data_IF_813794383380
#
_entry.id   IF_813794383380
#
_cell.length_a   1.000
_cell.length_b   1.000
_cell.length_c   1.000
_cell.angle_alpha   90.00
_cell.angle_beta   90.00
_cell.angle_gamma   90.00
#
_symmetry.space_group_name_H-M   'P 1'
#
loop_
_entity.id
_entity.type
_entity.pdbx_description
1 polymer ?
#
# COMPACT_ATOMS: atom_id res chain seq x y z
N UNK A 1 22.19 -9.79 -7.17
CA UNK A 1 20.42 -9.29 -7.81
C UNK A 1 20.69 -8.27 -8.59
N UNK A 2 19.87 -8.74 -9.78
CA UNK A 2 19.02 -7.78 -10.94
C UNK A 2 18.73 -6.91 -10.45
N UNK A 3 18.22 -5.42 -11.25
CA UNK A 3 17.65 -4.78 -10.97
C UNK A 3 15.86 -5.25 -11.22
N UNK A 4 15.89 -6.41 -12.28
CA UNK A 4 14.37 -6.92 -12.94
C UNK A 4 14.02 -7.91 -11.47
N UNK A 5 15.07 -8.49 -10.54
CA UNK A 5 14.86 -8.70 -9.69
C UNK A 5 13.86 -8.13 -8.56
N UNK A 6 14.41 -6.79 -8.26
CA UNK A 6 13.93 -5.80 -7.40
C UNK A 6 12.59 -5.34 -7.45
N UNK A 7 12.76 -4.66 -8.75
CA UNK A 7 11.50 -4.50 -9.42
C UNK A 7 10.05 -5.45 -9.25
N UNK A 8 10.51 -6.75 -9.97
CA UNK A 8 9.22 -7.78 -8.80
C UNK A 8 8.71 -7.75 -7.59
N UNK A 9 10.15 -8.21 -6.36
CA UNK A 9 9.80 -8.00 -5.49
C UNK A 9 9.11 -6.53 -4.98
N UNK A 10 9.10 -5.31 -5.18
CA UNK A 10 8.19 -4.67 -5.45
C UNK A 10 7.11 -4.30 -5.93
N UNK A 11 6.70 -5.00 -7.01
CA UNK A 11 5.11 -5.29 -7.16
C UNK A 11 4.53 -6.55 -6.75
N UNK A 12 5.13 -7.45 -6.20
CA UNK A 12 4.99 -8.74 -5.09
C UNK A 12 4.64 -7.75 -3.69
N UNK A 13 5.46 -7.13 -2.98
CA UNK A 13 4.66 -5.99 -1.78
C UNK A 13 3.25 -5.21 -2.40
N UNK A 14 3.53 -4.56 -3.12
CA UNK A 14 2.27 -3.92 -3.57
C UNK A 14 1.37 -4.75 -3.58
N UNK A 15 1.39 -5.85 -4.70
CA UNK A 15 0.19 -6.67 -4.58
C UNK A 15 0.01 -7.51 -3.05
N UNK A 16 0.48 -7.72 -2.19
CA UNK A 16 0.08 -7.94 -0.78
C UNK A 16 -0.70 -6.98 0.12
N UNK A 17 0.05 -5.55 -0.33
CA UNK A 17 -1.32 -4.59 0.24
C UNK A 17 -2.01 -4.47 -0.43
N UNK A 18 -2.23 -4.83 -1.49
CA UNK A 18 -3.29 -4.05 -2.98
C UNK A 18 -4.45 -2.64 -2.24
N UNK A 19 -3.22 -1.85 -2.18
CA UNK A 19 -3.63 -0.34 -2.21
C UNK A 19 -2.16 0.85 -2.13
N UNK A 20 -2.97 1.55 -2.62
CA UNK A 20 -2.01 2.35 -2.76
C UNK A 20 -1.47 3.06 -1.32
N UNK A 21 0.36 2.64 -1.59
CA UNK A 21 1.47 2.50 -0.60
C UNK A 21 2.18 3.42 -0.57
N UNK A 22 2.60 4.34 0.45
CA UNK A 22 3.79 5.48 0.58
C UNK A 22 5.20 4.96 0.37
N UNK A 23 5.82 5.32 -0.14
CA UNK A 23 7.30 4.62 -0.83
C UNK A 23 8.11 4.24 0.50
N UNK A 24 7.58 4.83 1.85
CA UNK A 24 8.35 4.29 2.91
C UNK A 24 7.85 3.10 3.76
N UNK A 25 6.30 3.30 3.55
CA UNK A 25 6.00 1.93 3.66
C UNK A 25 5.96 0.79 2.93
N UNK A 26 6.39 0.98 1.65
CA UNK A 26 6.58 0.03 0.83
C UNK A 26 8.09 -0.59 1.08
N UNK A 27 9.05 0.36 0.74
CA UNK A 27 10.86 -0.10 1.27
C UNK A 27 10.73 -0.94 2.56
N UNK A 28 9.71 -0.53 3.64
CA UNK A 28 9.72 -1.38 5.09
C UNK A 28 9.50 -2.87 4.86
N UNK A 29 8.14 -2.72 4.43
CA UNK A 29 6.87 -4.07 3.38
C UNK A 29 8.06 -4.91 2.93
N UNK A 30 9.26 -4.57 2.23
CA UNK A 30 9.73 -4.87 1.17
C UNK A 30 10.87 -5.89 1.51
N UNK A 31 11.52 -5.34 2.55
CA UNK A 31 12.67 -5.25 3.21
C UNK A 31 12.22 -6.75 4.12
N UNK A 32 10.80 -6.44 4.73
CA UNK A 32 10.58 -7.47 6.03
C UNK A 32 10.15 -8.63 4.97
N UNK A 33 9.59 -8.94 4.41
CA UNK A 33 8.83 -9.66 3.13
C UNK A 33 9.83 -10.61 2.25
N UNK A 34 11.39 -9.93 2.10
CA UNK A 34 12.72 -10.48 1.15
C UNK A 34 13.69 -10.34 1.58
N UNK A 35 13.74 -9.71 2.30
CA UNK A 35 15.66 -9.51 3.33
C UNK A 35 16.38 -8.34 2.50
N UNK A 36 15.00 -7.84 1.27
CA UNK A 36 15.81 -6.76 0.76
C UNK A 36 15.60 -5.29 0.96
N UNK A 37 16.60 -4.62 1.56
CA UNK A 37 16.95 -3.21 2.24
C UNK A 37 17.14 -2.50 0.74
N UNK A 38 16.11 -1.67 0.67
CA UNK A 38 16.01 -0.46 -0.44
C UNK A 38 15.72 0.77 0.21
N UNK A 39 16.07 2.01 -0.33
CA UNK A 39 16.29 3.38 -0.25
C UNK A 39 14.65 3.89 -1.05
N UNK A 40 14.12 4.37 -0.74
CA UNK A 40 13.38 5.23 -0.64
C UNK A 40 13.10 6.24 -2.64
N UNK A 41 14.17 6.50 -2.37
CA UNK A 41 14.45 6.88 -3.83
C UNK A 41 14.76 5.81 -4.99
N UNK A 42 15.43 4.69 -4.32
CA UNK A 42 15.72 3.31 -5.19
C UNK A 42 14.62 2.75 -5.85
N UNK A 43 13.07 2.68 -5.06
CA UNK A 43 11.90 2.55 -5.30
C UNK A 43 11.39 3.51 -6.27
N UNK A 44 11.60 4.73 -6.31
CA UNK A 44 10.77 5.70 -7.00
C UNK A 44 12.00 5.92 -8.15
N UNK A 45 13.06 5.70 -8.36
CA UNK A 45 13.96 5.65 -9.48
C UNK A 45 13.01 3.80 -10.03
N UNK A 46 12.66 3.39 -9.70
CA UNK A 46 11.96 2.18 -10.42
C UNK A 46 10.57 2.37 -11.00
N UNK A 47 9.76 3.37 -10.46
CA UNK A 47 8.97 3.75 -10.75
C UNK A 47 9.09 4.65 -12.16
N UNK A 48 9.56 5.66 -11.92
CA UNK A 48 10.45 6.61 -13.09
C UNK A 48 10.83 5.83 -13.94
N UNK A 49 11.55 4.69 -14.19
CA UNK A 49 11.66 3.67 -14.61
C UNK A 49 10.80 2.90 -15.48
N UNK A 50 9.47 2.03 -14.87
CA UNK A 50 8.75 1.98 -15.42
C UNK A 50 7.74 2.99 -16.56
N UNK A 51 7.92 4.36 -15.74
CA UNK A 51 7.17 5.55 -16.98
C UNK A 51 7.62 5.41 -17.91
N UNK A 52 9.25 5.42 -18.37
CA UNK A 52 9.92 5.72 -19.03
C UNK A 52 9.76 4.57 -20.47
N UNK A 53 9.87 3.40 -19.32
CA UNK A 53 9.84 2.18 -20.59
C UNK A 53 8.61 2.11 -20.89
N UNK A 54 7.07 2.44 -20.70
CA UNK A 54 5.92 2.50 -21.25
C UNK A 54 5.74 3.39 -22.26
N UNK A 55 6.31 4.63 -21.69
CA UNK A 55 6.20 5.87 -23.14
C UNK A 55 7.09 5.51 -24.00
N UNK A 56 8.72 4.17 -23.75
CA UNK A 56 9.06 4.07 -25.31
C UNK A 56 8.98 2.73 -25.70
N UNK A 57 7.35 2.27 -25.35
CA UNK A 57 6.26 1.23 -25.83
C UNK A 57 7.02 0.10 -25.63
N UNK A 58 7.45 -0.60 -24.79
CA UNK A 58 8.28 -1.70 -23.95
C UNK A 58 6.84 -1.95 -23.32
N UNK A 59 6.91 -3.68 -23.71
CA UNK A 59 5.49 -4.21 -23.29
C UNK A 59 5.69 -4.99 -22.00
N UNK A 60 5.25 -5.11 -21.11
CA UNK A 60 5.18 -5.49 -19.93
C UNK A 60 3.48 -6.17 -19.08
N UNK A 61 3.50 -7.05 -18.34
CA UNK A 61 2.19 -7.46 -17.72
C UNK A 61 1.87 -6.21 -16.88
N UNK A 62 2.34 -5.53 -16.07
CA UNK A 62 1.89 -4.87 -14.54
C UNK A 62 3.29 -3.69 -14.75
N UNK A 63 3.15 -2.66 -14.69
CA UNK A 63 3.82 -1.38 -14.23
C UNK A 63 3.65 -0.99 -12.58
N UNK A 64 5.01 -0.28 -11.98
CA UNK A 64 4.50 0.33 -11.37
C UNK A 64 4.43 1.63 -11.64
N UNK A 65 3.21 2.29 -11.49
CA UNK A 65 2.65 3.57 -11.08
C UNK A 65 2.36 4.34 -9.98
N UNK A 66 2.47 5.65 -9.95
CA UNK A 66 2.22 6.41 -8.81
C UNK A 66 0.53 6.33 -8.56
N UNK A 67 0.07 6.57 -7.62
CA UNK A 67 -1.79 6.92 -7.19
C UNK A 67 -2.18 7.97 -8.28
N UNK A 68 -3.46 8.16 -8.48
CA UNK A 68 -3.77 9.03 -8.97
C UNK A 68 -4.91 9.43 -7.51
N UNK A 69 -4.28 11.33 -7.87
CA UNK A 69 -5.29 12.36 -7.18
C UNK A 69 -6.87 11.89 -7.48
N UNK A 70 -7.55 12.17 -6.45
CA UNK A 70 -8.91 12.37 -6.44
C UNK A 70 -9.46 13.36 -7.46
N UNK A 71 -9.09 14.40 -7.39
CA UNK A 71 -9.62 15.59 -7.78
C UNK A 71 -9.39 15.80 -8.98
N UNK A 72 -8.52 15.32 -9.80
CA UNK A 72 -7.71 15.81 -11.14
C UNK A 72 -7.23 15.00 -11.82
N UNK A 73 -7.00 13.84 -11.23
CA UNK A 73 -6.50 12.50 -11.74
C UNK A 73 -4.58 12.95 -11.95
N UNK A 74 -4.22 13.80 -11.64
CA UNK A 74 -2.87 13.60 -11.67
C UNK A 74 -2.17 13.11 -11.12
N UNK A 75 -0.96 12.65 -10.73
CA UNK A 75 0.09 11.77 -10.36
C UNK A 75 0.08 12.31 -8.98
N UNK A 76 -0.04 10.76 -8.20
CA UNK A 76 0.31 11.08 -6.85
C UNK A 76 1.83 10.56 -6.63
N UNK A 77 2.82 11.08 -6.96
CA UNK A 77 4.18 10.33 -6.34
C UNK A 77 4.70 10.10 -5.69
N UNK A 78 3.72 9.93 -4.44
CA UNK A 78 4.51 10.09 -2.75
C UNK A 78 3.78 8.45 -2.60
N UNK A 79 3.27 8.45 -3.45
CA UNK A 79 1.72 6.68 -3.41
C UNK A 79 1.95 5.80 -4.63
N UNK A 80 2.51 4.97 -4.38
CA UNK A 80 2.95 3.78 -5.09
C UNK A 80 0.97 2.96 -5.48
N UNK A 81 1.10 2.29 -6.89
CA UNK A 81 0.21 1.16 -6.97
C UNK A 81 0.80 0.38 -8.48
N UNK A 82 -0.40 -0.30 -9.14
CA UNK A 82 -0.44 -1.40 -10.11
C UNK A 82 -1.12 -0.96 -10.96
N UNK A 83 -0.51 -1.17 -12.47
CA UNK A 83 -1.46 -0.53 -13.71
C UNK A 83 -2.30 -1.66 -13.59
N UNK A 84 -2.34 -3.03 -13.64
CA UNK A 84 -3.13 -3.71 -13.36
C UNK A 84 -4.45 -4.18 -12.48
N UNK A 85 -4.42 -2.99 -11.31
CA UNK A 85 -5.84 -2.87 -10.20
C UNK A 85 -6.43 -1.91 -10.99
N UNK A 86 -8.21 -2.24 -10.71
CA UNK A 86 -8.72 -0.87 -11.09
C UNK A 86 -8.62 0.41 -10.29
N UNK A 87 -9.08 1.08 -11.49
CA UNK A 87 -8.48 2.39 -11.42
C UNK A 87 -8.52 2.78 -9.82
N UNK A 88 -9.85 2.98 -9.28
CA UNK A 88 -10.55 3.27 -7.94
C UNK A 88 -9.66 2.88 -6.81
N UNK A 89 -8.80 1.46 -7.06
CA UNK A 89 -7.72 0.76 -6.28
C UNK A 89 -6.64 1.34 -6.22
N UNK A 90 -6.07 2.65 -7.09
CA UNK A 90 -5.05 3.67 -7.41
C UNK A 90 -5.44 5.06 -7.09
N UNK A 91 -6.50 5.54 -5.99
CA UNK A 91 -7.22 6.56 -6.34
C UNK A 91 -6.66 7.43 -4.70
N UNK A 92 -6.24 8.28 -4.80
CA UNK A 92 -5.79 8.79 -3.05
C UNK A 92 -6.39 10.49 -3.58
N UNK A 93 -6.53 10.77 -1.90
CA UNK A 93 -6.44 12.17 -1.83
C UNK A 93 -5.06 12.86 -1.89
N UNK A 94 -4.74 13.99 -0.89
CA UNK A 94 -4.12 14.82 -0.73
C UNK A 94 -2.82 13.72 0.78
N UNK A 95 -3.90 12.90 0.98
CA UNK A 95 -3.44 11.98 1.93
C UNK A 95 -4.07 10.25 1.84
N UNK A 96 -3.67 9.12 2.55
CA UNK A 96 -4.63 8.45 2.60
C UNK A 96 -5.80 8.44 3.29
N UNK A 97 -7.16 8.20 2.52
CA UNK A 97 -8.68 7.81 3.52
C UNK A 97 -8.20 7.28 4.62
N UNK A 98 -9.59 7.25 5.75
CA UNK A 98 -9.18 6.27 6.87
C UNK A 98 -9.60 5.07 6.05
N UNK A 99 -10.40 4.51 5.36
CA UNK A 99 -10.52 3.05 4.81
C UNK A 99 -9.30 2.50 4.68
N UNK A 100 -8.28 3.94 3.98
CA UNK A 100 -7.14 3.01 3.50
C UNK A 100 -6.47 3.15 4.72
N UNK A 101 -5.94 3.56 5.35
CA UNK A 101 -5.28 3.48 6.78
C UNK A 101 -5.86 2.25 7.29
N UNK A 102 -6.93 1.82 7.53
CA UNK A 102 -7.42 0.58 8.32
C UNK A 102 -6.99 -0.72 7.35
N UNK A 103 -7.23 -0.50 6.11
CA UNK A 103 -6.80 -1.74 5.12
C UNK A 103 -4.76 -1.61 5.08
N UNK A 104 -4.29 -0.75 5.51
CA UNK A 104 -2.97 -0.67 5.48
C UNK A 104 -2.51 -1.13 6.92
N UNK A 105 -3.09 -1.03 7.97
CA UNK A 105 -3.19 -2.04 9.13
C UNK A 105 -3.53 -2.89 9.47
N UNK A 106 -4.39 -3.60 8.51
CA UNK A 106 -4.91 -5.11 8.41
C UNK A 106 -3.95 -5.38 7.82
N UNK A 107 -3.17 -5.04 6.83
CA UNK A 107 -1.76 -5.68 6.24
C UNK A 107 -0.64 -6.25 7.02
N UNK A 108 -0.21 -4.68 7.39
CA UNK A 108 0.94 -4.65 8.60
C UNK A 108 0.77 -5.42 9.66
N UNK A 109 -0.57 -5.78 10.31
CA UNK A 109 -0.88 -6.38 11.50
C UNK A 109 -0.57 -7.94 10.65
N UNK A 110 -1.13 -8.23 10.18
CA UNK A 110 -1.32 -9.53 9.35
C UNK A 110 0.35 -9.78 9.04
N UNK A 111 1.43 -9.05 8.37
CA UNK A 111 2.73 -9.41 8.15
C UNK A 111 3.51 -9.36 9.66
N UNK A 112 3.05 -8.90 10.49
CA UNK A 112 3.61 -8.47 12.14
C UNK A 112 3.54 -10.10 12.66
N UNK A 113 2.63 -10.79 12.26
CA UNK A 113 2.03 -12.24 13.26
C UNK A 113 2.27 -13.09 12.40
N UNK A 114 2.35 -13.13 10.97
CA UNK A 114 3.11 -14.08 9.88
C UNK A 114 5.10 -14.19 10.31
N UNK A 115 5.38 -12.80 10.72
CA UNK A 115 6.84 -12.55 10.60
C UNK A 115 6.92 -13.42 12.19
N UNK A 116 6.30 -13.25 13.35
CA UNK A 116 6.64 -13.52 14.63
C UNK A 116 6.33 -15.50 14.61
N UNK A 117 5.71 -15.52 13.52
CA UNK A 117 5.61 -17.33 13.71
C UNK A 117 6.40 -17.81 12.84
N UNK A 118 7.05 -16.92 11.81
CA UNK A 118 8.28 -17.76 11.32
C UNK A 118 9.51 -17.98 12.02
N UNK A 119 9.72 -16.84 13.10
CA UNK A 119 10.60 -17.17 14.06
C UNK A 119 12.26 -16.96 13.15
N UNK A 120 11.86 -16.03 12.04
CA UNK A 120 13.04 -15.53 11.20
C UNK A 120 14.03 -14.21 12.00
N UNK A 121 15.31 -14.18 11.36
CA UNK A 121 15.87 -12.82 12.02
C UNK A 121 15.54 -11.69 10.66
N UNK A 122 14.97 -10.77 11.14
CA UNK A 122 14.01 -9.88 10.48
C UNK A 122 15.44 -8.84 10.95
N UNK A 123 15.30 -7.82 9.91
CA UNK A 123 16.37 -6.24 9.84
C UNK A 123 15.71 -5.65 11.25
N UNK A 124 16.25 -5.42 12.49
CA UNK A 124 16.04 -4.52 13.67
C UNK A 124 15.44 -3.47 13.76
N UNK A 125 15.92 -2.15 12.17
CA UNK A 125 15.37 -0.71 11.93
C UNK A 125 13.59 -1.06 11.52
N UNK A 126 13.07 -2.13 10.10
CA UNK A 126 12.14 -1.83 9.97
C UNK A 126 10.94 -2.82 11.06
N UNK A 127 11.62 -4.09 11.79
CA UNK A 127 10.51 -4.19 12.49
C UNK A 127 10.33 -3.41 14.06
N UNK A 128 11.33 -2.68 14.03
CA UNK A 128 10.66 -1.27 14.71
C UNK A 128 9.76 -0.37 14.34
N UNK A 129 10.19 -0.05 12.84
CA UNK A 129 9.26 0.93 12.23
C UNK A 129 8.15 0.48 11.63
N UNK A 130 7.71 -1.18 11.46
CA UNK A 130 6.37 -1.58 11.64
C UNK A 130 5.72 -1.57 12.88
N UNK A 131 5.95 -1.69 13.75
CA UNK A 131 5.18 -1.55 15.12
C UNK A 131 4.77 -0.21 15.43
N UNK A 132 5.57 1.11 15.45
CA UNK A 132 5.34 2.16 15.22
C UNK A 132 4.23 2.49 14.33
N UNK A 133 4.47 2.23 13.09
CA UNK A 133 2.93 2.26 11.65
C UNK A 133 2.11 1.63 11.96
N UNK A 134 2.40 0.39 12.76
CA UNK A 134 0.52 -0.04 13.11
C UNK A 134 0.38 0.18 14.42
N UNK A 135 0.99 1.20 15.75
CA UNK A 135 1.04 2.19 16.60
C UNK A 135 -0.10 3.55 16.24
N UNK A 136 0.22 4.06 14.52
CA UNK A 136 0.08 5.13 14.69
C UNK A 136 -1.00 4.62 13.75
N UNK A 137 -1.46 4.25 12.92
CA UNK A 137 -2.36 3.65 12.33
C UNK A 137 -3.69 3.10 12.77
N UNK A 138 -3.53 2.20 14.75
CA UNK A 138 -4.27 1.85 15.17
C UNK A 138 -4.79 2.90 15.60
N UNK A 139 -4.75 4.01 16.07
CA UNK A 139 -5.71 5.60 16.14
C UNK A 139 -7.08 5.24 15.39
N UNK A 140 -7.28 4.87 14.39
CA UNK A 140 -8.43 4.85 13.44
C UNK A 140 -9.52 3.79 14.39
N UNK A 141 -9.45 2.39 15.29
CA UNK A 141 -9.76 1.55 15.64
C UNK A 141 -10.84 1.85 16.91
N UNK A 142 -12.07 1.55 17.59
CA UNK A 142 -12.83 1.86 18.58
C UNK A 142 -12.08 1.81 19.46
N UNK A 143 -11.75 2.85 20.29
CA UNK A 143 -11.31 2.81 21.37
C UNK A 143 -11.61 1.84 22.67
N UNK A 144 -13.06 1.36 22.63
CA UNK A 144 -13.86 0.70 23.53
C UNK A 144 -13.63 -1.18 23.09
N UNK A 145 -13.34 -1.44 21.58
CA UNK A 145 -13.14 -2.93 21.26
C UNK A 145 -11.45 -2.76 21.64
N UNK A 146 -10.55 -1.63 22.03
CA UNK A 146 -9.24 -1.68 22.27
C UNK A 146 -9.23 -1.84 23.68
N UNK A 147 -10.21 -1.87 24.66
CA UNK A 147 -9.91 -1.96 25.97
C UNK A 147 -10.09 -3.36 26.71
N UNK A 148 -10.52 -4.58 25.51
CA UNK A 148 -10.46 -5.82 26.04
C UNK A 148 -8.96 -6.35 25.51
N UNK A 149 -7.95 -5.82 25.29
CA UNK A 149 -7.38 -6.65 24.48
C UNK A 149 -6.22 -7.41 25.42
N UNK A 150 -5.93 -8.33 25.29
CA UNK A 150 -4.76 -9.36 26.00
C UNK A 150 -4.11 -8.74 25.94
N UNK A 151 -3.01 -9.51 27.23
CA UNK A 151 -1.83 -8.80 27.70
C UNK A 151 -0.35 -9.37 26.63
N UNK A 152 -0.38 -10.54 26.06
CA UNK A 152 0.40 -10.48 24.81
C UNK A 152 0.74 -10.09 23.64
N UNK A 153 1.80 -9.73 23.19
CA UNK A 153 1.61 -8.80 22.08
C UNK A 153 1.37 -9.52 20.71
N UNK A 154 1.81 -10.70 20.59
CA UNK A 154 1.12 -11.55 18.92
C UNK A 154 -0.06 -10.94 19.25
N UNK A 155 -0.88 -11.49 20.48
CA UNK A 155 -2.67 -11.38 20.52
C UNK A 155 -3.11 -10.01 20.06
N UNK A 156 -2.01 -9.17 20.41
CA UNK A 156 -2.52 -7.91 20.05
C UNK A 156 -2.86 -7.57 18.84
N UNK A 157 -1.61 -7.98 18.04
CA UNK A 157 -1.02 -8.02 16.57
C UNK A 157 -2.19 -8.58 15.99
N UNK A 158 -2.88 -9.40 16.56
CA UNK A 158 -4.46 -10.63 16.12
C UNK A 158 -4.96 -9.54 16.08
N UNK A 159 -5.56 -9.00 17.28
CA UNK A 159 -6.86 -8.36 17.88
C UNK A 159 -7.21 -6.93 16.53
N UNK A 160 -5.99 -6.58 16.34
CA UNK A 160 -5.35 -5.34 15.27
C UNK A 160 -5.84 -5.77 14.06
N UNK A 161 -5.38 -6.83 13.66
CA UNK A 161 -5.78 -7.24 12.61
C UNK A 161 -7.29 -7.70 12.31
N UNK A 162 -8.10 -8.15 13.04
CA UNK A 162 -10.03 -8.19 12.91
C UNK A 162 -10.67 -7.28 13.25
N UNK A 163 -10.12 -6.31 14.22
CA UNK A 163 -10.44 -4.97 14.32
C UNK A 163 -10.74 -4.00 13.10
N UNK A 164 -9.63 -3.96 12.67
CA UNK A 164 -8.97 -3.33 11.02
C UNK A 164 -10.14 -3.90 9.94
N UNK A 165 -10.05 -5.28 9.63
CA UNK A 165 -10.95 -6.01 9.03
C UNK A 165 -12.28 -5.72 9.23
N UNK A 166 -12.77 -5.47 9.99
CA UNK A 166 -14.35 -4.98 10.47
C UNK A 166 -14.63 -3.77 10.23
N UNK A 167 -13.70 -3.17 10.59
CA UNK A 167 -13.69 -1.38 10.44
C UNK A 167 -14.04 -1.09 8.72
N UNK A 168 -12.61 -1.58 8.60
CA UNK A 168 -12.63 -1.52 6.85
C UNK A 168 -14.13 -1.98 5.78
N UNK A 169 -14.55 -3.15 5.76
CA UNK A 169 -15.83 -3.70 5.21
C UNK A 169 -16.90 -2.56 5.63
N UNK A 170 -17.30 -1.83 6.62
CA UNK A 170 -18.62 -0.91 7.06
C UNK A 170 -17.41 0.84 6.23
N UNK A 171 -16.77 0.76 6.53
CA UNK A 171 -16.34 2.27 5.25
C UNK A 171 -15.75 2.05 4.25
N UNK A 172 -15.68 0.79 3.44
CA UNK A 172 -14.98 0.97 2.02
C UNK A 172 -16.11 1.11 1.34
N UNK A 173 -17.38 0.10 1.89
CA UNK A 173 -18.84 0.54 0.96
C UNK A 173 -19.68 1.66 0.71
N UNK A 174 -19.02 2.52 1.95
CA UNK A 174 -19.81 4.32 1.83
C UNK A 174 -18.58 4.47 0.97
N UNK A 175 -17.19 4.85 1.18
CA UNK A 175 -16.52 5.10 0.02
C UNK A 175 -16.31 5.29 -0.70
N UNK A 176 -16.92 3.75 -1.85
CA UNK A 176 -16.78 3.53 -2.83
C UNK A 176 -18.07 4.09 -3.71
N UNK A 177 -19.47 4.02 -2.89
CA UNK A 177 -20.05 5.22 -3.11
C UNK A 177 -20.23 6.71 -3.20
N UNK A 178 -19.48 7.33 -2.25
CA UNK A 178 -18.86 8.44 -2.63
C UNK A 178 -18.23 8.59 -4.03
N UNK A 179 -16.80 7.79 -4.19
CA UNK A 179 -16.11 8.03 -5.13
C UNK A 179 -16.96 7.82 -6.81
N UNK A 180 -17.26 7.03 -6.77
CA UNK A 180 -18.06 6.31 -8.05
C UNK A 180 -18.37 6.81 -9.08
N UNK A 181 -18.65 8.37 -9.50
CA UNK A 181 -18.59 9.31 -10.01
C UNK A 181 -17.29 9.82 -10.90
N UNK A 182 -16.23 10.05 -9.93
CA UNK A 182 -15.12 9.82 -9.96
C UNK A 182 -14.25 8.82 -10.63
N UNK A 183 -14.17 7.64 -10.39
CA UNK A 183 -13.30 6.51 -10.76
C UNK A 183 -13.84 6.44 -11.87
N UNK A 184 -15.31 6.65 -12.42
CA UNK A 184 -15.71 6.49 -14.03
C UNK A 184 -15.03 7.85 -14.66
N UNK A 185 -14.85 8.61 -14.40
CA UNK A 185 -14.54 9.94 -14.52
C UNK A 185 -12.78 9.50 -15.37
N UNK A 186 -12.02 9.17 -14.32
CA UNK A 186 -10.29 8.57 -14.34
C UNK A 186 -10.40 7.30 -15.30
N UNK A 187 -11.79 6.55 -15.12
CA UNK A 187 -11.53 5.34 -16.09
C UNK A 187 -11.64 6.00 -17.78
N UNK A 188 -12.07 6.93 -18.27
CA UNK A 188 -11.86 7.49 -19.28
C UNK A 188 -11.25 8.27 -19.38
N UNK A 189 -10.20 8.40 -19.09
CA UNK A 189 -8.80 9.15 -19.41
C UNK A 189 -7.88 7.99 -20.41
N UNK A 190 -7.02 8.39 -21.51
CA UNK A 190 -6.32 7.89 -21.93
C UNK A 190 -5.53 6.39 -21.12
N UNK A 191 -4.69 5.32 -21.97
CA UNK A 191 -3.82 4.51 -20.82
C UNK A 191 -2.36 5.05 -20.28
N UNK A 192 -1.92 6.37 -20.52
CA UNK A 192 -0.46 6.71 -20.57
C UNK A 192 -1.65 7.86 -18.97
N UNK A 193 -2.18 8.45 -19.36
CA UNK A 193 -3.22 9.46 -18.10
C UNK A 193 -3.76 7.88 -16.88
N UNK A 194 -4.24 7.34 -17.51
CA UNK A 194 -4.74 6.31 -16.04
C UNK A 194 -3.62 5.65 -15.50
N UNK A 195 -2.75 5.30 -16.48
CA UNK A 195 -1.26 4.89 -15.45
C UNK A 195 -0.16 5.67 -14.59
N UNK A 196 -0.19 6.46 -15.41
CA UNK A 196 0.98 7.93 -14.78
C UNK A 196 0.12 9.23 -14.27
N UNK A 197 -1.21 9.06 -14.69
CA UNK A 197 -1.65 10.74 -14.22
C UNK A 197 -1.49 11.50 -15.14
N UNK A 198 -2.60 12.44 -15.30
CA UNK A 198 -2.52 13.76 -15.90
C UNK A 198 -1.21 14.55 -15.86
N UNK A 199 -0.62 15.41 -16.59
CA UNK A 199 0.15 16.10 -16.73
C UNK A 199 0.55 16.63 -18.03
#
# INVERSE_FOLDING_TARGET
MSPGDVREAVLRALHSIHQPTAIDDLVMVLALQTGLVQTEEAVAGLAAGDRADFAAGVERPSWICPSLEYENGEAADEFLTRSDWPVGARVVRDVLSETQELWLLRQLSALAVSLAERREVHPPAQMLRLRERIGDLAIHLPPDRLAEKPADRSDVMWVYYELAEDCYGELERQERVAQEHVIAGLEQLKLPGRFFGVG
#
